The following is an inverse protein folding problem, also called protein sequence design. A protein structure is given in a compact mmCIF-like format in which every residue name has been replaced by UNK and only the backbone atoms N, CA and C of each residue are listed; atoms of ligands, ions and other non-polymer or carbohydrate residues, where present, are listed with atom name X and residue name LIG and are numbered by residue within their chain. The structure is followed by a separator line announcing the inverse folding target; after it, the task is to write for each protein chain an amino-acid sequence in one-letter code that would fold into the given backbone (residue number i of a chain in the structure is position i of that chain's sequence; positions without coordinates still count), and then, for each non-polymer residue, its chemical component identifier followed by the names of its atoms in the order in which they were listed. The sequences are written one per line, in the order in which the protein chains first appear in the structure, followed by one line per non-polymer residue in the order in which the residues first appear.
data_IF_155235677060
#
_entry.id   IF_155235677060
#
_cell.length_a   1.000
_cell.length_b   1.000
_cell.length_c   1.000
_cell.angle_alpha   90.00
_cell.angle_beta   90.00
_cell.angle_gamma   90.00
#
_symmetry.space_group_name_H-M   'P 1'
#
loop_
_entity.id
_entity.type
_entity.pdbx_description
1 polymer ?
#
# COMPACT_ATOMS: atom_id res chain seq x y z
N UNK A 1 7.07 11.60 -0.45
CA UNK A 1 7.62 10.52 -0.85
C UNK A 1 9.23 10.88 -1.52
N UNK A 2 10.04 11.44 -2.01
CA UNK A 2 10.95 11.46 -2.12
C UNK A 2 12.19 10.28 -2.63
N UNK A 3 11.74 10.05 -3.79
CA UNK A 3 12.57 8.62 -4.51
C UNK A 3 13.16 9.10 -5.75
N UNK A 4 13.75 10.17 -5.78
CA UNK A 4 14.43 10.50 -6.87
C UNK A 4 15.91 9.86 -7.07
N UNK A 5 16.92 9.61 -5.73
CA UNK A 5 18.01 8.66 -5.58
C UNK A 5 17.56 7.26 -6.19
N UNK A 6 16.76 7.21 -6.25
CA UNK A 6 16.27 4.78 -6.43
C UNK A 6 16.00 4.78 -7.96
N UNK A 7 16.62 4.06 -7.86
CA UNK A 7 16.93 3.88 -9.90
C UNK A 7 15.18 2.65 -10.00
N UNK A 8 14.67 3.26 -11.33
CA UNK A 8 13.67 2.70 -11.61
C UNK A 8 13.27 1.27 -11.80
N UNK A 9 12.24 0.50 -10.90
CA UNK A 9 12.33 -0.69 -11.66
C UNK A 9 13.04 -1.72 -10.41
N UNK A 10 14.46 -0.98 -9.83
CA UNK A 10 14.72 -1.09 -8.93
C UNK A 10 14.55 -2.18 -7.16
N UNK A 11 13.15 -1.69 -7.33
CA UNK A 11 12.60 -2.64 -6.36
C UNK A 11 11.95 -4.00 -7.03
N UNK A 12 11.71 -5.16 -6.06
CA UNK A 12 11.22 -6.00 -6.01
C UNK A 12 9.79 -6.03 -5.27
N UNK A 13 9.72 -5.44 -4.33
CA UNK A 13 8.64 -5.30 -3.21
C UNK A 13 8.57 -4.14 -2.53
N UNK A 14 7.46 -3.55 -2.39
CA UNK A 14 7.39 -2.43 -1.81
C UNK A 14 6.50 -2.47 -0.53
N UNK A 15 6.01 -2.45 0.58
CA UNK A 15 5.40 -2.37 1.60
C UNK A 15 5.10 -1.02 2.36
N UNK A 16 3.65 -1.28 2.42
CA UNK A 16 3.37 0.62 2.95
C UNK A 16 2.24 0.38 4.27
N UNK A 17 2.97 0.40 5.24
CA UNK A 17 2.02 0.17 6.75
C UNK A 17 1.07 1.46 7.05
N UNK A 18 -0.19 1.42 6.64
CA UNK A 18 -1.43 2.62 6.85
C UNK A 18 -0.75 3.96 6.82
N UNK A 19 -0.81 4.29 5.22
CA UNK A 19 -0.67 5.19 4.43
C UNK A 19 -1.52 6.36 4.35
N UNK A 20 -1.71 6.95 5.39
CA UNK A 20 -2.75 7.64 5.90
C UNK A 20 -2.36 9.40 5.32
N UNK A 21 -3.35 9.75 3.98
CA UNK A 21 -2.97 10.73 3.01
C UNK A 21 -1.88 10.52 2.10
N UNK A 22 -1.27 9.67 2.35
CA UNK A 22 -0.30 9.06 1.16
C UNK A 22 -1.40 8.67 -0.22
N UNK A 23 -0.69 8.56 -1.51
CA UNK A 23 -0.87 7.88 -2.88
C UNK A 23 -0.34 6.88 -2.81
N UNK A 24 -0.56 5.35 -2.01
CA UNK A 24 0.17 4.44 -2.21
C UNK A 24 0.61 3.83 -3.50
N UNK A 25 -0.18 4.28 -4.87
CA UNK A 25 -0.01 3.95 -6.26
C UNK A 25 0.50 4.78 -6.52
N UNK A 26 1.19 6.08 -6.26
CA UNK A 26 1.53 6.96 -6.83
C UNK A 26 2.66 6.91 -7.96
N UNK A 27 3.01 7.80 -8.60
CA UNK A 27 3.66 7.70 -10.10
C UNK A 27 5.07 7.04 -9.43
N UNK A 28 6.06 7.81 -8.27
CA UNK A 28 7.27 7.17 -8.22
C UNK A 28 7.23 5.87 -7.32
N UNK A 29 5.93 5.71 -6.94
CA UNK A 29 5.79 4.14 -6.40
C UNK A 29 5.95 3.29 -7.80
N UNK A 30 5.48 3.32 -8.46
CA UNK A 30 5.62 3.16 -9.69
C UNK A 30 6.16 2.22 -10.79
N UNK A 31 7.28 3.83 -10.66
CA UNK A 31 8.46 4.31 -11.09
C UNK A 31 9.71 3.19 -10.61
N UNK A 32 9.55 3.02 -9.50
CA UNK A 32 11.04 2.42 -8.97
C UNK A 32 10.50 0.98 -8.50
N UNK A 33 9.00 0.45 -8.63
CA UNK A 33 8.64 -1.01 -8.93
C UNK A 33 9.10 -1.94 -10.00
N UNK A 34 9.93 -2.59 -9.85
CA UNK A 34 9.87 -3.85 -10.57
C UNK A 34 8.59 -4.28 -12.13
N UNK A 35 8.75 -4.42 -12.95
CA UNK A 35 7.96 -5.49 -13.26
C UNK A 35 7.44 -6.93 -13.38
N UNK A 36 6.57 -7.30 -12.54
CA UNK A 36 6.17 -8.52 -11.89
C UNK A 36 6.22 -7.86 -9.99
N UNK A 37 6.67 -7.15 -10.03
CA UNK A 37 7.04 -6.32 -8.58
C UNK A 37 5.84 -6.87 -7.69
N UNK A 38 6.02 -6.61 -6.57
CA UNK A 38 5.05 -6.73 -5.50
C UNK A 38 4.98 -5.41 -4.72
N UNK A 39 3.22 -4.83 -5.03
CA UNK A 39 3.04 -4.13 -3.61
C UNK A 39 2.18 -4.97 -2.50
N UNK A 40 2.62 -4.52 -1.55
CA UNK A 40 1.50 -4.97 -0.03
C UNK A 40 1.28 -3.30 0.32
N UNK A 41 -0.07 -3.48 0.95
CA UNK A 41 -0.48 -2.08 1.17
C UNK A 41 -1.98 -2.88 2.74
N UNK A 42 -1.35 -1.96 3.43
CA UNK A 42 -2.30 -2.19 4.97
C UNK A 42 -2.75 -0.43 5.39
N UNK A 43 -4.05 -0.81 5.52
CA UNK A 43 -4.18 -0.07 6.35
C UNK A 43 -6.11 -0.30 6.50
N UNK A 44 -6.74 0.45 7.63
CA UNK A 44 -8.21 0.40 8.46
C UNK A 44 -8.97 1.32 7.02
N UNK A 45 -10.40 0.62 7.23
CA UNK A 45 -10.92 0.59 6.17
C UNK A 45 -11.51 2.27 6.00
N UNK A 46 -11.01 2.98 7.34
CA UNK A 46 -11.26 4.21 7.27
C UNK A 46 -10.24 5.21 7.15
N UNK A 47 -9.34 4.89 6.81
CA UNK A 47 -8.00 5.34 5.85
C UNK A 47 -8.55 5.63 4.75
N UNK A 48 -8.97 7.18 4.17
CA UNK A 48 -9.38 7.33 2.63
C UNK A 48 -8.17 6.86 1.67
N UNK A 49 -6.83 6.84 1.68
CA UNK A 49 -5.76 6.37 0.78
C UNK A 49 -5.81 4.79 0.82
N UNK A 50 -6.78 4.09 1.85
CA UNK A 50 -7.47 2.70 1.27
C UNK A 50 -8.90 2.82 0.65
N UNK A 51 -9.62 3.86 0.04
CA UNK A 51 -10.79 4.14 -0.44
C UNK A 51 -10.55 3.77 -2.18
N UNK A 52 -11.71 2.68 -2.60
CA UNK A 52 -11.21 1.71 -3.91
C UNK A 52 -9.87 1.44 -4.42
N UNK A 53 -8.94 0.76 -3.18
CA UNK A 53 -7.62 0.45 -4.04
C UNK A 53 -7.50 -0.35 -4.77
N UNK A 54 -8.35 -1.10 -4.65
CA UNK A 54 -8.58 -2.50 -5.82
C UNK A 54 -8.67 -2.06 -7.16
N UNK A 55 -9.82 -1.06 -6.86
CA UNK A 55 -10.04 -0.53 -8.80
C UNK A 55 -9.07 0.58 -9.20
N UNK A 56 -8.31 1.27 -8.09
CA UNK A 56 -7.00 1.87 -8.74
C UNK A 56 -5.70 0.94 -8.99
N UNK A 57 -5.74 0.06 -8.02
CA UNK A 57 -4.63 -0.65 -8.69
C UNK A 57 -4.69 -1.75 -9.69
N UNK A 58 -6.03 -1.94 -10.14
CA UNK A 58 -6.41 -2.93 -11.60
C UNK A 58 -6.27 -1.65 -12.19
N UNK A 59 -7.02 -0.71 -12.48
CA UNK A 59 -6.49 0.60 -13.41
C UNK A 59 -5.00 0.89 -13.53
N UNK A 60 -3.95 1.05 -12.84
CA UNK A 60 -2.80 1.20 -12.61
C UNK A 60 -1.89 -0.68 -12.91
N UNK A 61 -2.68 -1.26 -13.57
CA UNK A 61 -2.28 -2.60 -13.92
C UNK A 61 -1.82 -3.76 -13.06
N UNK A 62 -2.14 -3.75 -12.03
CA UNK A 62 -1.92 -4.31 -10.95
C UNK A 62 -3.05 -5.79 -10.76
N UNK A 63 -2.20 -6.78 -10.33
CA UNK A 63 -3.75 -8.03 -9.93
C UNK A 63 -3.82 -7.95 -8.60
N UNK A 64 -4.58 -8.35 -7.72
CA UNK A 64 -4.83 -8.44 -6.35
C UNK A 64 -4.70 -9.73 -6.30
N UNK A 65 -3.49 -10.29 -5.57
CA UNK A 65 -3.35 -12.16 -5.57
C UNK A 65 -3.46 -12.22 -4.09
N UNK A 66 -3.44 -11.59 -3.40
CA UNK A 66 -4.03 -11.79 -1.69
C UNK A 66 -4.43 -10.89 -1.21
N UNK A 67 -5.74 -11.12 -0.07
CA UNK A 67 -6.16 -9.94 0.49
C UNK A 67 -6.73 -10.79 1.92
N UNK A 68 -6.02 -10.14 3.10
CA UNK A 68 -6.30 -10.66 4.49
C UNK A 68 -6.59 -9.82 5.33
N UNK A 69 -7.16 -10.13 6.09
CA UNK A 69 -7.93 -9.27 7.82
C UNK A 69 -6.54 -9.27 8.93
N UNK A 70 -6.06 -8.61 9.33
CA UNK A 70 -5.16 -9.19 10.59
C UNK A 70 -5.47 -7.82 11.57
N UNK A 71 -5.13 -8.34 12.74
CA UNK A 71 -5.11 -7.50 14.18
C UNK A 71 -4.27 -6.18 14.15
N UNK A 72 -5.05 -4.77 14.15
CA UNK A 72 -4.17 -3.51 14.55
C UNK A 72 -3.22 -2.99 15.69
N UNK A 73 -2.78 -4.28 16.32
CA UNK A 73 -2.03 -4.19 17.18
C UNK A 73 -0.72 -3.66 16.39
N UNK A 74 -0.16 -2.68 17.12
CA UNK A 74 0.95 -2.29 16.88
C UNK A 74 0.95 -1.65 16.02
N UNK A 75 -0.21 -0.85 15.17
CA UNK A 75 -0.43 0.31 14.69
C UNK A 75 -0.88 1.29 15.00
N UNK A 76 -0.54 2.74 14.93
CA UNK A 76 -0.88 3.98 15.45
C UNK A 76 -0.95 4.91 14.10
N UNK A 77 -2.15 5.82 14.49
CA UNK A 77 -2.52 6.82 13.99
C UNK A 77 -1.62 8.17 14.05
N UNK A 78 -1.70 8.97 12.85
CA UNK A 78 -0.61 10.01 13.01
C UNK A 78 -0.23 10.91 14.17
N UNK A 79 -1.15 11.04 15.60
CA UNK A 79 -0.87 11.38 16.19
C UNK A 79 -0.12 10.07 17.54
N UNK A 80 0.03 9.35 17.14
CA UNK A 80 0.88 8.07 18.36
C UNK A 80 -0.29 7.51 19.01
N UNK A 81 -2.08 7.44 18.82
CA UNK A 81 -2.60 6.55 19.28
C UNK A 81 -2.95 5.73 18.47
N UNK A 82 -2.98 4.44 19.36
CA UNK A 82 -3.34 3.07 18.73
C UNK A 82 -4.84 3.52 17.55
N UNK A 83 -4.77 2.66 16.66
CA UNK A 83 -5.66 2.86 15.65
C UNK A 83 -7.08 2.40 16.29
N UNK A 84 -7.92 3.06 16.26
CA UNK A 84 -9.45 2.43 17.18
C UNK A 84 -9.91 1.45 16.83
N UNK A 85 -10.18 1.05 15.38
CA UNK A 85 -10.14 -0.27 14.71
C UNK A 85 -9.88 -1.83 15.44
N UNK A 86 -10.12 -2.83 15.42
CA UNK A 86 -9.25 -3.30 16.31
C UNK A 86 -8.62 -4.40 14.74
N UNK A 87 -8.84 -4.40 13.83
CA UNK A 87 -8.37 -5.04 12.25
C UNK A 87 -7.93 -3.58 11.21
N UNK A 88 -7.02 -4.40 10.07
CA UNK A 88 -6.68 -3.48 9.17
C UNK A 88 -6.98 -4.81 7.81
N UNK A 89 -6.80 -4.10 6.68
CA UNK A 89 -6.81 -4.57 5.53
C UNK A 89 -5.63 -4.97 4.94
N UNK A 90 -5.17 -5.98 4.89
CA UNK A 90 -3.65 -6.30 3.94
C UNK A 90 -4.10 -6.50 2.57
N UNK A 91 -3.68 -5.95 1.40
CA UNK A 91 -3.37 -6.53 0.34
C UNK A 91 -2.32 -6.19 -0.46
N UNK A 92 -2.04 -7.31 -1.30
CA UNK A 92 -1.24 -7.81 -1.98
C UNK A 92 -1.41 -7.90 -3.24
N UNK A 93 -0.66 -6.87 -3.96
CA UNK A 93 -0.70 -6.48 -5.47
C UNK A 93 0.62 -6.92 -6.26
N UNK A 94 -0.10 -7.62 -7.54
CA UNK A 94 1.31 -7.81 -8.31
C UNK A 94 1.38 -7.06 -9.67
N UNK A 95 2.14 -6.52 -9.95
CA UNK A 95 2.24 -5.64 -10.88
C UNK A 95 2.51 -6.71 -12.33
N UNK A 96 1.48 -6.50 -13.54
CA UNK A 96 2.02 -6.93 -14.57
C UNK A 96 2.54 -6.98 -15.55
#
# INVERSE_FOLDING_TARGET
NDLSNIATGSQNKIIMENPYKYDPLGSEILRVLDNNGTIIIKGSWNNPSMKNIEKIAADKGFTLSEKNVISSKGYSQSNGKPIQNETITEYKFIRK
#
